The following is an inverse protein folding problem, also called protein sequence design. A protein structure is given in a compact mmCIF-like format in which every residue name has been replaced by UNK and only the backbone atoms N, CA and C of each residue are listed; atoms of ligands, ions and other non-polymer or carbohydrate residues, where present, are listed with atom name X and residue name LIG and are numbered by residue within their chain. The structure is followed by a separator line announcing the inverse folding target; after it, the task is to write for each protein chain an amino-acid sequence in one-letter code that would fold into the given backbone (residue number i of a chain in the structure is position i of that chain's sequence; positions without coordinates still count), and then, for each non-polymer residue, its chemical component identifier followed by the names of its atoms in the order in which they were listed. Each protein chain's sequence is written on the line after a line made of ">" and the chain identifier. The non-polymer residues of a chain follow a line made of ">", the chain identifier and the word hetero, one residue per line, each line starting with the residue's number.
data_IF_346327842347
#
_entry.id   IF_346327842347
#
_cell.length_a   1.000
_cell.length_b   1.000
_cell.length_c   1.000
_cell.angle_alpha   90.00
_cell.angle_beta   90.00
_cell.angle_gamma   90.00
#
_symmetry.space_group_name_H-M   'P 1'
#
loop_
_entity.id
_entity.type
_entity.pdbx_description
1 polymer ?
#
# COMPACT_ATOMS: atom_id res chain seq x y z
N UNK A 1 121.25 -37.49 -178.92
CA UNK A 1 122.58 -36.81 -178.16
C UNK A 1 122.01 -36.13 -177.07
N UNK A 2 122.32 -36.09 -175.93
CA UNK A 2 122.17 -35.14 -174.50
C UNK A 2 121.36 -33.75 -174.36
N UNK A 3 120.05 -34.33 -173.75
CA UNK A 3 119.77 -33.12 -172.49
C UNK A 3 119.63 -31.97 -172.21
N UNK A 4 118.70 -31.22 -171.88
CA UNK A 4 118.80 -30.86 -170.45
C UNK A 4 117.34 -30.07 -170.33
N UNK A 5 116.54 -30.01 -169.09
CA UNK A 5 116.14 -29.16 -168.16
C UNK A 5 114.22 -29.03 -168.32
N UNK A 6 113.65 -30.06 -167.44
CA UNK A 6 112.55 -29.50 -166.53
C UNK A 6 112.66 -29.06 -165.48
N UNK A 7 112.22 -27.35 -165.58
CA UNK A 7 111.57 -26.45 -164.39
C UNK A 7 111.23 -25.71 -164.22
N UNK A 8 109.70 -25.56 -165.29
CA UNK A 8 109.03 -24.43 -165.15
C UNK A 8 107.52 -25.16 -164.78
N UNK A 9 107.08 -25.86 -164.97
CA UNK A 9 106.11 -26.76 -164.74
C UNK A 9 105.08 -27.20 -163.45
N UNK A 10 105.98 -27.16 -162.61
CA UNK A 10 106.07 -27.74 -160.70
C UNK A 10 105.18 -26.43 -160.16
N UNK A 11 105.80 -25.32 -161.09
CA UNK A 11 104.76 -23.98 -160.01
C UNK A 11 103.74 -23.66 -160.22
N UNK A 12 103.01 -23.83 -161.47
CA UNK A 12 101.46 -23.51 -161.91
C UNK A 12 100.96 -24.12 -161.48
N UNK A 13 101.46 -25.49 -160.72
CA UNK A 13 99.94 -26.42 -159.99
C UNK A 13 100.01 -26.49 -158.60
N UNK A 14 100.79 -25.97 -157.49
CA UNK A 14 100.85 -25.35 -156.86
C UNK A 14 100.00 -24.32 -156.34
N UNK A 15 100.23 -22.97 -157.01
CA UNK A 15 98.97 -21.65 -157.23
C UNK A 15 98.08 -21.98 -156.99
N UNK A 16 97.47 -22.83 -157.61
CA UNK A 16 95.86 -23.42 -158.12
C UNK A 16 95.26 -23.84 -156.24
N UNK A 17 96.07 -24.63 -156.15
CA UNK A 17 95.13 -25.81 -154.92
C UNK A 17 95.05 -24.91 -153.40
N UNK A 18 95.91 -23.69 -153.71
CA UNK A 18 96.07 -23.00 -152.55
C UNK A 18 94.82 -21.86 -153.00
N UNK A 19 94.91 -21.50 -153.65
CA UNK A 19 93.60 -20.50 -153.80
C UNK A 19 92.33 -20.85 -153.78
N UNK A 20 92.02 -22.04 -154.12
CA UNK A 20 90.96 -23.56 -153.64
C UNK A 20 90.09 -23.65 -152.46
N UNK A 21 91.60 -23.72 -151.39
CA UNK A 21 91.17 -24.09 -149.94
C UNK A 21 91.13 -22.78 -149.45
N UNK A 22 90.96 -21.18 -150.34
CA UNK A 22 90.78 -20.38 -149.20
C UNK A 22 89.71 -19.95 -149.27
N UNK A 23 88.62 -20.29 -150.74
CA UNK A 23 87.40 -20.35 -150.85
C UNK A 23 86.08 -20.76 -149.50
N UNK A 24 86.89 -22.19 -149.81
CA UNK A 24 85.84 -22.75 -148.67
C UNK A 24 86.10 -22.51 -147.34
N UNK A 25 87.06 -22.05 -146.88
CA UNK A 25 87.48 -21.52 -145.83
C UNK A 25 86.22 -19.74 -144.84
N UNK A 26 86.47 -19.29 -146.32
CA UNK A 26 85.63 -18.07 -145.87
C UNK A 26 83.91 -18.21 -146.47
N UNK A 27 83.34 -19.74 -146.77
CA UNK A 27 82.41 -19.42 -146.94
C UNK A 27 81.86 -20.88 -145.42
N UNK A 28 82.99 -21.46 -144.49
CA UNK A 28 82.25 -21.95 -143.37
C UNK A 28 82.14 -20.61 -142.41
N UNK A 29 82.89 -19.85 -142.55
CA UNK A 29 82.57 -18.44 -141.27
C UNK A 29 81.42 -17.98 -142.04
N UNK A 30 81.03 -17.46 -142.89
CA UNK A 30 79.51 -16.81 -143.14
C UNK A 30 78.55 -17.49 -142.70
N UNK A 31 78.45 -18.91 -142.89
CA UNK A 31 77.90 -19.71 -142.20
C UNK A 31 77.62 -19.63 -140.67
N UNK A 32 78.53 -19.40 -139.86
CA UNK A 32 78.78 -19.59 -138.32
C UNK A 32 78.64 -18.08 -137.89
N UNK A 33 78.31 -16.94 -138.78
CA UNK A 33 78.20 -15.65 -138.11
C UNK A 33 76.51 -15.24 -138.18
N UNK A 34 75.80 -16.31 -139.14
CA UNK A 34 74.50 -16.47 -139.55
C UNK A 34 73.65 -16.81 -138.40
N UNK A 35 74.39 -18.27 -137.25
CA UNK A 35 73.81 -18.77 -136.52
C UNK A 35 74.03 -17.77 -135.40
N UNK A 36 75.17 -17.31 -135.38
CA UNK A 36 75.22 -16.54 -133.70
C UNK A 36 74.26 -15.35 -133.66
N UNK A 37 73.84 -14.70 -134.53
CA UNK A 37 72.80 -13.73 -134.65
C UNK A 37 71.86 -13.74 -134.26
N UNK A 38 71.66 -15.32 -134.67
CA UNK A 38 69.97 -15.78 -134.35
C UNK A 38 70.02 -16.79 -133.40
N UNK A 39 71.13 -16.98 -132.40
CA UNK A 39 70.89 -17.56 -130.80
C UNK A 39 71.12 -16.16 -130.00
N UNK A 40 71.93 -15.21 -130.15
CA UNK A 40 71.73 -13.55 -129.82
C UNK A 40 70.16 -13.18 -129.49
N UNK A 41 69.59 -13.20 -130.84
CA UNK A 41 68.50 -12.41 -130.74
C UNK A 41 67.17 -13.36 -129.81
N UNK A 42 67.69 -14.89 -130.03
CA UNK A 42 66.60 -15.89 -129.08
C UNK A 42 66.84 -14.96 -127.56
N UNK A 43 67.96 -15.33 -127.48
CA UNK A 43 68.24 -14.86 -126.11
C UNK A 43 68.21 -13.65 -125.60
N UNK A 44 68.36 -12.73 -126.02
CA UNK A 44 67.79 -10.98 -126.00
C UNK A 44 65.80 -11.37 -125.75
N UNK A 45 65.37 -12.01 -126.61
CA UNK A 45 63.44 -12.41 -126.08
C UNK A 45 63.16 -13.08 -125.04
N UNK A 46 64.32 -13.96 -124.57
CA UNK A 46 63.81 -14.92 -123.08
C UNK A 46 64.51 -13.72 -121.67
N UNK A 47 65.59 -12.66 -121.82
CA UNK A 47 65.62 -11.98 -121.34
C UNK A 47 64.67 -10.32 -121.06
N UNK A 48 64.13 -9.98 -121.80
CA UNK A 48 63.09 -9.53 -121.75
C UNK A 48 61.61 -9.66 -121.35
N UNK A 49 61.37 -11.31 -121.36
CA UNK A 49 60.70 -11.62 -120.69
C UNK A 49 61.08 -12.13 -119.51
N UNK A 50 61.74 -12.44 -118.60
CA UNK A 50 62.74 -12.29 -118.10
C UNK A 50 62.59 -10.99 -116.60
N UNK A 51 62.96 -9.87 -117.45
CA UNK A 51 62.84 -8.51 -116.75
C UNK A 51 61.63 -8.38 -116.95
N UNK A 52 60.64 -8.57 -117.60
CA UNK A 52 58.93 -8.31 -117.38
C UNK A 52 58.24 -8.74 -116.12
N UNK A 53 58.49 -10.45 -115.90
CA UNK A 53 58.43 -11.19 -114.71
C UNK A 53 59.03 -10.22 -113.47
N UNK A 54 60.17 -10.21 -114.04
CA UNK A 54 60.56 -9.33 -112.42
C UNK A 54 60.24 -8.53 -111.82
N UNK A 55 59.74 -7.16 -112.74
CA UNK A 55 59.15 -5.91 -112.78
C UNK A 55 57.35 -6.63 -112.01
N UNK A 56 56.96 -7.67 -112.59
CA UNK A 56 55.07 -7.85 -111.78
C UNK A 56 55.63 -8.32 -110.48
N UNK A 57 57.09 -9.01 -110.57
CA UNK A 57 57.12 -9.33 -108.89
C UNK A 57 57.14 -8.35 -108.01
N UNK A 58 58.31 -7.38 -108.37
CA UNK A 58 58.35 -5.98 -107.99
C UNK A 58 57.23 -5.52 -107.37
N UNK A 59 56.33 -5.12 -108.27
CA UNK A 59 54.84 -4.70 -108.07
C UNK A 59 53.76 -5.21 -106.80
N UNK A 60 54.17 -6.34 -106.90
CA UNK A 60 52.90 -7.47 -106.37
C UNK A 60 53.62 -7.20 -104.82
N UNK A 61 55.08 -7.59 -104.74
CA UNK A 61 55.81 -7.56 -103.56
C UNK A 61 55.66 -5.70 -102.61
N UNK A 62 55.94 -5.27 -102.94
CA UNK A 62 56.09 -3.94 -102.84
C UNK A 62 54.33 -3.20 -102.30
N UNK A 63 52.76 -3.98 -102.98
CA UNK A 63 51.93 -3.79 -102.30
C UNK A 63 51.65 -4.89 -100.87
N UNK A 64 52.25 -5.90 -101.15
CA UNK A 64 52.14 -6.26 -99.96
C UNK A 64 52.96 -6.18 -98.56
N UNK A 65 53.99 -4.66 -99.16
CA UNK A 65 54.49 -4.19 -97.68
C UNK A 65 53.33 -2.99 -97.64
N UNK A 66 53.16 -2.69 -98.15
CA UNK A 66 51.90 -1.80 -97.58
C UNK A 66 50.67 -2.12 -96.84
N UNK A 67 50.40 -3.64 -97.31
CA UNK A 67 49.46 -4.13 -96.05
C UNK A 67 49.99 -4.84 -94.77
N UNK A 68 51.35 -4.94 -94.62
CA UNK A 68 51.98 -5.14 -94.02
C UNK A 68 52.31 -4.14 -92.72
N UNK A 69 52.35 -3.03 -93.46
CA UNK A 69 52.24 -1.81 -92.46
C UNK A 69 51.06 -1.69 -91.69
N UNK A 70 49.90 -1.98 -92.27
CA UNK A 70 48.64 -1.92 -91.65
C UNK A 70 48.70 -2.87 -90.35
N UNK A 71 49.40 -4.04 -90.22
CA UNK A 71 49.55 -4.72 -88.65
C UNK A 71 50.32 -4.76 -87.65
N UNK A 72 51.22 -3.04 -88.31
CA UNK A 72 51.83 -2.37 -87.19
C UNK A 72 50.36 -1.23 -86.46
N UNK A 73 50.03 -1.14 -87.46
CA UNK A 73 48.80 -0.32 -86.55
C UNK A 73 47.87 -0.93 -85.73
N UNK A 74 47.94 -2.08 -86.69
CA UNK A 74 47.06 -3.13 -85.45
C UNK A 74 47.82 -3.56 -84.01
N UNK A 75 49.55 -3.73 -83.98
CA UNK A 75 50.01 -3.91 -82.85
C UNK A 75 50.08 -2.75 -81.71
N UNK A 76 49.67 -1.46 -82.29
CA UNK A 76 50.11 -0.27 -81.60
C UNK A 76 48.48 -0.28 -81.19
N UNK A 77 47.33 -0.51 -81.84
CA UNK A 77 46.07 -0.55 -80.92
C UNK A 77 46.16 -1.89 -79.66
N UNK A 78 46.06 -3.10 -80.00
CA UNK A 78 46.31 -3.77 -79.05
C UNK A 78 47.13 -3.85 -78.01
N UNK A 79 48.33 -2.65 -78.07
CA UNK A 79 48.94 -2.26 -77.08
C UNK A 79 48.36 -0.95 -76.14
N UNK A 80 47.68 -0.47 -76.43
CA UNK A 80 46.62 0.02 -76.13
C UNK A 80 45.76 -0.06 -75.08
N UNK A 81 45.09 -0.74 -76.10
CA UNK A 81 43.74 -2.19 -75.43
C UNK A 81 44.43 -2.82 -73.82
N UNK A 82 45.42 -3.03 -74.27
CA UNK A 82 45.92 -4.16 -72.59
C UNK A 82 46.40 -2.78 -71.67
N UNK A 83 47.15 -1.13 -72.33
CA UNK A 83 47.13 -0.82 -70.95
C UNK A 83 45.41 -0.39 -70.27
N UNK A 84 44.79 0.02 -70.87
CA UNK A 84 42.87 0.17 -70.51
C UNK A 84 42.52 -0.60 -70.13
N UNK A 85 42.97 -1.70 -70.46
CA UNK A 85 42.57 -3.29 -69.13
C UNK A 85 42.85 -2.73 -68.53
N UNK A 86 44.76 -3.09 -68.13
CA UNK A 86 45.51 -2.78 -66.89
C UNK A 86 44.83 -2.16 -66.16
N UNK A 87 44.81 -0.71 -66.51
CA UNK A 87 44.23 0.50 -65.59
C UNK A 87 43.06 0.52 -64.90
N UNK A 88 41.97 -0.25 -66.12
CA UNK A 88 40.77 -0.28 -65.45
C UNK A 88 40.71 -1.59 -64.67
N UNK A 89 41.09 -2.41 -64.60
CA UNK A 89 41.30 -3.46 -63.66
C UNK A 89 42.11 -3.29 -62.14
N UNK A 90 42.99 -2.31 -62.60
CA UNK A 90 43.57 -1.46 -61.07
C UNK A 90 42.52 -0.51 -60.45
N UNK A 91 41.84 0.62 -61.46
CA UNK A 91 41.14 1.38 -60.93
C UNK A 91 39.44 0.12 -60.11
N UNK A 92 39.16 -0.87 -61.08
CA UNK A 92 37.87 -1.30 -60.15
C UNK A 92 38.41 -2.61 -58.48
N UNK A 93 39.60 -2.53 -58.49
CA UNK A 93 40.39 -3.51 -57.67
C UNK A 93 40.81 -2.09 -56.64
N UNK A 94 41.27 -1.37 -56.83
CA UNK A 94 41.12 0.15 -55.52
C UNK A 94 39.91 0.51 -55.41
N UNK A 95 38.77 0.30 -55.90
CA UNK A 95 37.83 0.76 -55.91
C UNK A 95 37.02 -0.08 -54.80
N UNK A 96 37.26 -1.69 -55.58
CA UNK A 96 37.10 -2.64 -54.07
C UNK A 96 37.66 -2.66 -53.01
N UNK A 97 38.83 -2.52 -52.98
CA UNK A 97 39.43 -2.33 -51.91
C UNK A 97 38.88 -1.51 -51.22
N UNK A 98 38.81 -0.10 -51.39
CA UNK A 98 38.19 1.36 -50.47
C UNK A 98 36.87 0.84 -50.09
N UNK A 99 36.02 0.21 -51.07
CA UNK A 99 34.61 -0.49 -50.16
C UNK A 99 34.75 -1.46 -49.26
N UNK A 100 35.41 -2.60 -49.56
CA UNK A 100 35.72 -3.30 -48.64
C UNK A 100 36.40 -2.76 -46.99
N UNK A 101 37.26 -2.11 -47.33
CA UNK A 101 37.79 -1.18 -45.61
C UNK A 101 36.57 -0.41 -45.63
N UNK A 102 35.80 0.52 -46.12
CA UNK A 102 34.94 1.39 -45.40
C UNK A 102 33.38 0.24 -45.26
N UNK A 103 33.17 -1.03 -45.52
CA UNK A 103 32.04 -1.84 -44.97
C UNK A 103 32.44 -2.30 -44.00
N UNK A 104 34.52 -3.17 -43.92
CA UNK A 104 34.49 -3.81 -42.52
C UNK A 104 35.08 -2.57 -41.52
N UNK A 105 35.05 -1.20 -41.24
CA UNK A 105 35.07 0.18 -40.68
C UNK A 105 34.28 0.20 -40.01
N UNK A 106 32.64 0.37 -40.99
CA UNK A 106 31.60 0.18 -40.79
C UNK A 106 30.85 -1.21 -39.90
N UNK A 107 31.42 -2.39 -40.38
CA UNK A 107 30.61 -3.59 -39.65
C UNK A 107 30.98 -3.12 -38.02
N UNK A 108 32.80 -3.17 -38.12
CA UNK A 108 33.33 -2.86 -36.53
C UNK A 108 32.67 -1.66 -36.14
N UNK A 109 32.65 -0.42 -36.51
CA UNK A 109 31.68 0.86 -35.32
C UNK A 109 30.33 0.37 -35.16
N UNK A 110 29.40 -0.51 -35.95
CA UNK A 110 28.55 -1.13 -35.65
C UNK A 110 28.61 -2.01 -34.56
N UNK A 111 29.37 -2.92 -35.08
CA UNK A 111 29.73 -3.90 -33.68
C UNK A 111 30.18 -3.30 -32.17
N UNK A 112 30.68 -2.23 -32.49
CA UNK A 112 31.63 -1.72 -31.15
C UNK A 112 30.10 -0.93 -30.73
N UNK A 113 29.21 0.00 -31.29
CA UNK A 113 28.23 0.20 -30.58
C UNK A 113 27.14 -0.23 -30.14
N UNK A 114 26.91 -1.49 -30.91
CA UNK A 114 25.63 -2.39 -30.23
C UNK A 114 26.52 -3.57 -28.88
N UNK A 115 27.52 -3.02 -28.79
CA UNK A 115 28.57 -3.97 -27.46
C UNK A 115 28.05 -2.92 -26.89
N UNK A 116 28.43 -1.41 -26.58
CA UNK A 116 28.18 -0.29 -26.10
C UNK A 116 26.96 -0.18 -25.14
N UNK A 117 26.34 -0.14 -26.54
CA UNK A 117 24.26 0.07 -25.63
C UNK A 117 24.32 -1.10 -25.18
N UNK A 118 24.63 -2.43 -25.21
CA UNK A 118 24.12 -3.45 -24.56
C UNK A 118 25.14 -3.56 -23.34
N UNK A 119 25.98 -2.82 -22.82
CA UNK A 119 26.36 -2.41 -21.45
C UNK A 119 25.64 -2.02 -20.76
N UNK A 120 25.41 -0.30 -21.51
CA UNK A 120 24.52 -0.14 -20.57
C UNK A 120 22.89 -0.02 -20.97
N UNK A 121 22.29 -0.64 -21.13
CA UNK A 121 21.20 -1.57 -21.21
C UNK A 121 21.18 -2.69 -19.60
N UNK A 122 22.73 -3.24 -19.79
CA UNK A 122 22.39 -4.06 -18.66
C UNK A 122 22.75 -3.14 -17.44
N UNK A 123 23.68 -2.46 -17.22
CA UNK A 123 24.08 -1.57 -16.45
C UNK A 123 22.94 -0.67 -15.43
N UNK A 124 21.67 -0.47 -16.77
CA UNK A 124 20.68 0.34 -16.12
C UNK A 124 20.03 -0.80 -16.21
N UNK A 125 19.49 -2.00 -16.49
CA UNK A 125 18.77 -3.10 -15.87
C UNK A 125 18.88 -3.41 -14.72
N UNK A 126 20.40 -3.58 -13.91
CA UNK A 126 20.78 -3.85 -12.80
C UNK A 126 20.66 -2.58 -11.39
N UNK A 127 20.94 -1.50 -12.05
CA UNK A 127 20.72 -0.25 -11.15
C UNK A 127 19.04 0.06 -11.02
N UNK A 128 18.36 -0.10 -12.10
CA UNK A 128 16.96 -0.36 -11.70
C UNK A 128 16.25 -1.44 -10.54
N UNK A 129 16.94 -2.66 -10.73
CA UNK A 129 16.57 -3.68 -9.55
C UNK A 129 17.03 -2.90 -8.18
N UNK A 130 18.11 -2.32 -8.36
CA UNK A 130 18.54 -2.30 -7.06
C UNK A 130 17.99 -1.13 -6.46
N UNK A 131 17.33 -0.24 -7.28
CA UNK A 131 16.74 0.58 -7.10
C UNK A 131 15.12 0.39 -6.30
N UNK A 132 14.39 -0.59 -7.43
CA UNK A 132 12.91 -1.24 -6.80
C UNK A 132 13.47 -1.94 -5.27
N UNK A 133 14.47 -2.62 -4.91
CA UNK A 133 14.47 -3.45 -4.18
C UNK A 133 15.22 -1.61 -3.14
N UNK A 134 15.48 -0.99 -3.11
CA UNK A 134 15.84 0.29 -2.09
C UNK A 134 14.58 0.81 -2.06
N UNK A 135 13.57 0.86 -2.95
CA UNK A 135 12.68 1.72 -3.00
C UNK A 135 11.63 0.76 -1.56
N UNK A 136 11.10 -0.27 -1.96
CA UNK A 136 10.57 -1.58 -1.62
C UNK A 136 11.28 -1.40 0.05
N UNK A 137 12.11 -1.40 0.22
CA UNK A 137 12.37 -1.55 1.92
C UNK A 137 12.14 -0.21 2.38
N UNK A 138 11.91 1.13 1.59
CA UNK A 138 12.12 2.43 1.83
C UNK A 138 9.93 2.61 2.13
N UNK A 139 9.71 1.78 1.23
CA UNK A 139 7.91 1.87 1.73
C UNK A 139 7.49 1.14 2.76
N UNK A 140 8.16 -0.05 2.95
CA UNK A 140 7.76 -1.02 4.26
C UNK A 140 8.13 -0.02 5.65
N UNK A 141 9.33 0.34 5.39
CA UNK A 141 9.74 1.21 6.21
C UNK A 141 8.84 2.54 7.18
N UNK A 142 8.57 3.14 5.46
CA UNK A 142 7.42 4.39 5.65
C UNK A 142 5.72 3.48 6.69
N UNK A 143 5.44 2.81 5.73
CA UNK A 143 3.89 1.67 6.69
C UNK A 143 4.40 1.62 7.81
N UNK A 144 5.66 1.02 7.96
CA UNK A 144 6.19 0.30 9.72
C UNK A 144 5.94 2.09 10.54
N UNK A 145 6.68 2.75 9.90
CA UNK A 145 6.33 4.52 10.78
C UNK A 145 5.45 5.10 10.98
N UNK A 146 4.54 4.81 10.14
CA UNK A 146 3.12 5.31 10.05
C UNK A 146 2.16 4.83 10.85
N UNK A 147 2.17 3.57 10.87
CA UNK A 147 1.78 2.50 12.00
C UNK A 147 1.86 2.84 13.36
N UNK A 148 3.27 2.92 13.63
CA UNK A 148 3.68 3.31 14.97
C UNK A 148 3.41 4.59 15.36
N UNK A 149 3.12 5.66 14.46
CA UNK A 149 2.79 7.03 15.20
C UNK A 149 0.89 7.09 14.81
N UNK A 150 0.55 6.15 14.78
CA UNK A 150 -1.27 6.05 14.32
C UNK A 150 -1.42 5.41 16.00
N UNK A 151 -0.76 4.39 16.27
CA UNK A 151 -0.66 3.77 17.78
C UNK A 151 -0.42 4.84 19.03
N UNK A 152 0.74 5.76 18.72
CA UNK A 152 0.90 6.28 19.52
C UNK A 152 -0.35 7.54 19.43
N UNK A 153 -0.41 8.16 18.66
CA UNK A 153 -1.53 9.26 18.24
C UNK A 153 -2.47 8.88 19.10
N UNK A 154 -3.51 7.24 19.04
CA UNK A 154 -4.17 6.61 19.58
C UNK A 154 -4.28 6.22 21.34
N UNK A 155 -2.56 6.31 21.55
CA UNK A 155 -2.36 6.25 23.16
C UNK A 155 -2.74 7.48 23.64
N UNK A 156 -2.48 8.43 22.64
CA UNK A 156 -2.02 9.93 23.48
C UNK A 156 -3.32 10.33 23.30
N UNK A 157 -4.23 10.26 22.68
CA UNK A 157 -5.65 10.54 22.62
C UNK A 157 -6.49 9.81 23.44
N UNK A 158 -6.43 9.03 23.86
CA UNK A 158 -6.95 7.60 25.22
C UNK A 158 -6.72 7.92 26.05
N UNK A 159 -5.18 8.68 26.38
CA UNK A 159 -4.44 8.99 27.32
C UNK A 159 -5.36 10.51 28.29
N UNK A 160 -4.88 11.31 26.90
CA UNK A 160 -5.80 12.72 27.35
C UNK A 160 -7.31 12.33 27.68
N UNK A 161 -8.06 11.96 27.05
CA UNK A 161 -9.46 11.29 27.82
C UNK A 161 -9.46 11.24 28.93
N UNK A 162 -8.65 9.81 29.29
CA UNK A 162 -8.93 9.56 30.41
C UNK A 162 -7.95 10.06 31.81
N UNK A 163 -7.48 11.25 31.49
CA UNK A 163 -6.70 12.41 31.90
C UNK A 163 -7.79 13.46 32.47
N UNK A 164 -8.32 13.60 31.91
CA UNK A 164 -9.55 14.85 31.70
C UNK A 164 -10.75 14.05 32.39
N UNK A 165 -11.23 12.82 31.81
CA UNK A 165 -12.58 12.15 32.91
C UNK A 165 -11.77 12.19 34.62
N UNK A 166 -10.67 11.30 34.61
CA UNK A 166 -10.32 11.49 36.02
C UNK A 166 -10.37 13.15 37.01
N UNK A 167 -10.04 13.73 36.02
CA UNK A 167 -9.98 15.62 36.68
C UNK A 167 -11.24 15.79 36.78
N UNK A 168 -12.58 15.74 36.06
CA UNK A 168 -13.84 16.07 36.25
C UNK A 168 -14.13 14.82 36.77
N UNK A 169 -13.96 13.85 37.09
CA UNK A 169 -14.56 12.80 38.17
C UNK A 169 -14.13 13.35 39.59
N UNK A 170 -12.79 13.58 39.63
CA UNK A 170 -12.41 14.35 41.32
C UNK A 170 -12.89 15.28 41.35
N UNK A 171 -13.20 16.71 40.81
CA UNK A 171 -14.05 17.93 40.47
C UNK A 171 -15.02 17.85 40.73
N UNK A 172 -15.80 16.43 40.60
CA UNK A 172 -17.36 16.12 40.58
C UNK A 172 -17.41 16.21 42.12
N UNK A 173 -16.38 15.00 42.38
CA UNK A 173 -16.38 14.26 43.75
C UNK A 173 -16.17 15.15 44.80
N UNK A 174 -15.69 16.04 44.95
CA UNK A 174 -15.02 17.03 45.33
C UNK A 174 -16.42 18.26 45.79
N UNK A 175 -16.88 18.33 44.35
CA UNK A 175 -18.24 19.35 44.91
C UNK A 175 -19.22 18.54 45.50
N UNK A 176 -19.72 17.45 45.05
CA UNK A 176 -20.56 16.76 45.88
C UNK A 176 -20.51 16.58 47.34
N UNK A 177 -19.13 16.22 47.81
CA UNK A 177 -19.16 16.13 48.99
C UNK A 177 -19.24 17.27 50.04
N UNK A 178 -19.14 18.91 48.83
CA UNK A 178 -19.01 19.86 49.45
C UNK A 178 -20.36 20.02 49.85
N UNK A 179 -21.13 19.92 48.80
CA UNK A 179 -22.45 19.62 48.77
C UNK A 179 -23.17 19.40 49.44
N UNK A 180 -22.90 18.02 49.91
CA UNK A 180 -23.55 17.00 51.21
C UNK A 180 -23.22 17.28 52.27
N UNK A 181 -22.02 17.60 52.54
CA UNK A 181 -21.54 18.47 53.87
C UNK A 181 -22.25 19.69 54.20
N UNK A 182 -22.84 21.01 53.20
CA UNK A 182 -23.33 22.11 53.50
C UNK A 182 -24.99 21.59 53.43
N UNK A 183 -25.46 20.49 52.94
CA UNK A 183 -27.33 19.94 53.02
C UNK A 183 -27.04 19.38 54.49
N UNK A 184 -26.18 18.72 54.82
CA UNK A 184 -25.89 18.01 56.09
C UNK A 184 -26.30 19.15 57.52
N UNK A 185 -25.24 20.16 57.41
CA UNK A 185 -24.79 21.02 58.07
C UNK A 185 -26.39 22.15 58.22
N UNK A 186 -27.05 22.22 57.22
CA UNK A 186 -28.01 23.16 57.30
C UNK A 186 -29.29 22.29 57.88
N UNK A 187 -29.37 20.91 57.49
CA UNK A 187 -30.55 19.97 58.08
C UNK A 187 -30.18 20.09 59.57
N UNK A 188 -29.14 19.85 59.83
CA UNK A 188 -28.48 20.00 61.43
C UNK A 188 -29.27 21.30 62.38
N UNK A 189 -28.63 22.30 61.64
CA UNK A 189 -28.82 24.08 62.09
C UNK A 189 -30.54 23.58 62.38
N UNK A 190 -31.36 23.19 61.05
CA UNK A 190 -32.61 23.48 61.21
C UNK A 190 -33.42 22.84 62.10
N UNK A 191 -32.98 21.33 62.18
CA UNK A 191 -33.06 20.18 63.51
C UNK A 191 -33.06 21.24 64.62
N UNK A 192 -32.35 21.76 64.83
CA UNK A 192 -31.60 22.55 66.27
C UNK A 192 -32.70 23.23 66.59
N UNK A 193 -32.98 24.21 65.54
CA UNK A 193 -33.59 25.79 65.47
C UNK A 193 -35.55 25.04 65.39
N UNK A 194 -35.74 23.97 64.96
CA UNK A 194 -36.78 23.88 65.43
C UNK A 194 -37.03 23.08 66.75
N UNK A 195 -36.06 22.45 67.72
CA UNK A 195 -36.16 21.84 68.88
C UNK A 195 -36.22 23.06 69.80
N UNK A 196 -35.81 24.32 69.89
CA UNK A 196 -36.18 25.27 69.91
C UNK A 196 -37.04 26.10 69.89
N UNK A 197 -37.71 25.96 68.72
CA UNK A 197 -39.18 26.41 68.72
C UNK A 197 -40.55 25.98 69.33
N UNK A 198 -40.42 24.10 69.12
CA UNK A 198 -40.75 23.71 69.97
C UNK A 198 -40.90 23.80 71.28
N UNK A 199 -39.75 23.82 71.86
CA UNK A 199 -39.70 23.92 73.51
C UNK A 199 -40.49 25.69 73.91
N UNK A 200 -40.48 26.65 73.42
CA UNK A 200 -40.75 27.79 73.19
C UNK A 200 -42.43 28.21 73.14
N UNK A 201 -42.90 26.97 72.06
CA UNK A 201 -44.34 26.94 72.20
C UNK A 201 -45.39 26.05 72.90
N UNK A 202 -46.20 26.70 74.04
CA UNK A 202 -46.42 26.69 75.45
C UNK A 202 -47.70 25.49 74.93
N UNK A 203 -48.85 25.71 73.66
CA UNK A 203 -49.50 25.06 72.97
C UNK A 203 -48.97 23.53 72.74
N UNK A 204 -47.76 23.43 71.71
CA UNK A 204 -47.01 22.03 71.56
C UNK A 204 -46.69 21.28 72.74
N UNK A 205 -46.08 22.20 73.52
CA UNK A 205 -45.93 21.63 75.09
C UNK A 205 -46.62 21.07 76.22
N UNK A 206 -48.02 21.40 76.10
CA UNK A 206 -49.25 21.00 76.54
C UNK A 206 -49.83 19.87 75.79
N UNK A 207 -49.63 19.71 74.27
CA UNK A 207 -50.10 18.53 73.94
C UNK A 207 -49.33 17.59 73.43
N UNK A 208 -47.97 17.56 73.84
CA UNK A 208 -47.36 16.64 74.20
C UNK A 208 -47.30 15.69 75.44
N UNK A 209 -47.42 17.09 76.66
CA UNK A 209 -47.82 16.32 78.28
C UNK A 209 -49.16 15.52 78.04
N UNK A 210 -50.25 15.68 77.12
CA UNK A 210 -51.58 15.34 77.26
C UNK A 210 -50.92 13.59 76.78
N UNK A 211 -50.03 13.96 75.45
CA UNK A 211 -50.24 12.61 74.36
C UNK A 211 -49.84 11.65 75.33
N UNK A 212 -48.54 12.22 76.09
CA UNK A 212 -47.57 11.24 77.02
C UNK A 212 -48.55 10.45 78.12
N UNK A 213 -49.23 11.34 78.56
CA UNK A 213 -50.39 10.80 79.59
C UNK A 213 -51.64 10.38 79.35
N UNK A 214 -51.98 10.57 77.95
CA UNK A 214 -53.03 9.38 77.26
C UNK A 214 -52.03 8.07 77.12
N UNK A 215 -51.04 8.12 76.46
CA UNK A 215 -50.37 6.75 76.43
C UNK A 215 -50.00 6.20 77.51
N UNK A 216 -49.61 6.77 78.38
CA UNK A 216 -49.56 6.22 79.87
C UNK A 216 -50.75 5.35 80.61
N UNK A 217 -51.80 6.30 80.44
CA UNK A 217 -52.64 5.67 81.22
C UNK A 217 -53.50 4.62 80.26
N UNK A 218 -53.17 4.40 79.15
CA UNK A 218 -53.65 3.18 78.31
C UNK A 218 -52.40 1.94 78.66
N UNK A 219 -51.18 2.21 78.88
CA UNK A 219 -50.20 1.19 79.41
C UNK A 219 -50.59 1.07 80.86
N UNK A 220 -51.09 1.83 81.78
CA UNK A 220 -51.66 1.41 83.07
C UNK A 220 -52.51 0.65 83.00
N UNK A 221 -53.81 1.18 81.99
CA UNK A 221 -54.78 0.41 81.65
C UNK A 221 -54.98 -1.20 81.67
N UNK A 222 -54.00 -1.34 80.48
CA UNK A 222 -53.75 -2.74 80.65
C UNK A 222 -52.73 -3.51 81.46
N UNK A 223 -52.17 -2.75 82.33
CA UNK A 223 -51.55 -3.46 83.57
C UNK A 223 -52.08 -3.79 84.32
N UNK A 224 -53.34 -2.83 84.67
CA UNK A 224 -54.45 -2.85 86.00
C UNK A 224 -55.17 -4.48 85.13
N UNK A 225 -55.74 -4.29 83.82
CA UNK A 225 -56.34 -5.19 83.26
C UNK A 225 -55.37 -6.92 83.31
N UNK A 226 -54.36 -7.15 83.02
CA UNK A 226 -53.32 -8.00 83.38
C UNK A 226 -53.41 -8.55 84.98
N UNK A 227 -53.38 -7.53 85.73
CA UNK A 227 -53.00 -7.70 87.06
C UNK A 227 -54.54 -8.42 87.51
N UNK A 228 -55.87 -7.83 86.90
CA UNK A 228 -56.84 -8.52 86.94
C UNK A 228 -56.93 -9.91 86.29
N UNK A 229 -57.01 -10.29 85.38
CA UNK A 229 -56.68 -11.28 84.85
C UNK A 229 -55.84 -12.31 85.65
N UNK A 230 -54.63 -12.23 86.09
CA UNK A 230 -53.74 -13.05 87.06
C UNK A 230 -54.46 -13.10 88.58
N UNK A 231 -54.80 -12.50 88.63
CA UNK A 231 -55.97 -12.31 90.01
C UNK A 231 -56.92 -13.57 89.97
N UNK A 232 -57.90 -13.67 88.53
CA UNK A 232 -58.55 -14.48 88.49
C UNK A 232 -58.03 -16.02 88.04
N UNK A 233 -57.22 -15.82 87.75
CA UNK A 233 -56.53 -17.05 87.53
C UNK A 233 -55.82 -17.59 88.85
N UNK A 234 -55.30 -16.86 89.98
CA UNK A 234 -54.91 -17.62 90.82
C UNK A 234 -55.85 -17.79 91.94
N UNK A 235 -57.44 -17.16 91.64
CA UNK A 235 -58.53 -18.05 91.92
C UNK A 235 -59.23 -19.50 91.37
N UNK A 236 -58.99 -19.62 90.32
CA UNK A 236 -58.88 -21.32 89.89
C UNK A 236 -57.70 -22.15 89.80
N UNK A 237 -56.47 -21.55 90.94
CA UNK A 237 -55.93 -22.81 91.52
C UNK A 237 -56.13 -23.09 92.80
N UNK A 238 -57.25 -21.92 93.56
CA UNK A 238 -57.15 -22.53 94.73
C UNK A 238 -58.93 -23.57 94.79
N UNK A 239 -59.14 -23.84 93.75
CA UNK A 239 -60.22 -24.90 93.86
C UNK A 239 -59.24 -26.53 93.94
N UNK A 240 -58.12 -26.44 93.51
CA UNK A 240 -57.53 -27.96 93.81
C UNK A 240 -57.04 -28.17 95.26
N UNK A 241 -57.45 -29.44 95.69
CA UNK A 241 -57.73 -29.38 97.15
C UNK A 241 -55.76 -30.14 97.69
N UNK A 242 -55.22 -30.35 96.87
CA UNK A 242 -53.17 -30.56 97.19
C UNK A 242 -52.38 -28.94 97.18
N UNK A 243 -52.06 -28.62 98.15
CA UNK A 243 -51.48 -27.78 97.75
C UNK A 243 -50.37 -27.58 97.24
N UNK A 244 -49.32 -28.86 97.29
CA UNK A 244 -48.19 -28.97 96.77
C UNK A 244 -48.57 -28.66 95.25
N UNK A 245 -49.63 -29.43 94.48
CA UNK A 245 -49.99 -29.40 93.08
C UNK A 245 -50.69 -28.01 92.28
N UNK A 246 -51.45 -27.48 93.65
CA UNK A 246 -51.96 -26.36 92.98
C UNK A 246 -50.52 -25.22 92.62
N UNK A 247 -49.72 -25.37 93.60
CA UNK A 247 -48.35 -24.01 93.32
C UNK A 247 -48.06 -24.64 92.50
N UNK A 248 -47.48 -25.48 91.81
CA UNK A 248 -46.84 -25.60 90.40
C UNK A 248 -47.80 -25.47 89.17
N UNK A 249 -49.32 -26.00 89.28
CA UNK A 249 -49.83 -25.29 88.48
C UNK A 249 -50.08 -23.91 88.40
N UNK A 250 -50.46 -23.23 89.00
CA UNK A 250 -50.61 -21.72 89.26
C UNK A 250 -49.04 -21.20 88.47
N UNK A 251 -48.26 -21.53 89.01
CA UNK A 251 -46.63 -20.87 88.68
C UNK A 251 -46.59 -21.38 86.71
N UNK A 252 -47.11 -22.74 86.60
CA UNK A 252 -47.28 -22.46 85.03
C UNK A 252 -47.85 -21.95 84.28
N UNK A 253 -49.36 -21.84 85.12
CA UNK A 253 -50.18 -20.83 84.04
C UNK A 253 -49.78 -19.55 84.11
N UNK A 254 -49.15 -19.10 84.99
CA UNK A 254 -48.62 -17.55 85.35
C UNK A 254 -47.50 -17.24 84.28
N UNK A 255 -46.64 -18.17 84.00
CA UNK A 255 -45.92 -18.27 82.98
C UNK A 255 -46.12 -18.19 81.51
N UNK A 256 -47.02 -19.00 81.02
CA UNK A 256 -47.71 -18.44 79.62
C UNK A 256 -48.75 -17.61 79.67
N UNK A 257 -49.17 -16.91 80.77
CA UNK A 257 -50.11 -15.71 80.52
C UNK A 257 -48.96 -14.86 80.43
N UNK A 258 -48.29 -14.50 81.23
CA UNK A 258 -46.98 -13.42 80.85
C UNK A 258 -46.38 -13.45 79.70
N UNK A 259 -46.06 -15.11 78.93
CA UNK A 259 -45.08 -15.01 77.87
C UNK A 259 -46.30 -14.33 76.43
N UNK A 260 -47.35 -15.00 76.34
CA UNK A 260 -48.54 -14.33 75.75
C UNK A 260 -48.98 -12.99 76.18
N UNK A 261 -49.05 -12.30 77.09
CA UNK A 261 -49.06 -10.98 77.16
C UNK A 261 -47.76 -10.18 76.47
N UNK A 262 -46.61 -10.31 77.15
CA UNK A 262 -45.42 -10.20 76.65
C UNK A 262 -45.20 -10.16 74.82
N UNK A 263 -45.25 -11.31 74.50
CA UNK A 263 -45.41 -11.59 73.18
C UNK A 263 -46.58 -11.04 72.22
N UNK A 264 -47.72 -10.33 72.87
CA UNK A 264 -48.77 -9.40 71.86
C UNK A 264 -48.46 -8.26 72.18
N UNK A 265 -47.88 -8.20 73.02
CA UNK A 265 -47.82 -6.65 73.12
C UNK A 265 -46.19 -5.74 73.17
N UNK A 266 -45.27 -6.54 73.80
CA UNK A 266 -44.11 -6.08 73.42
C UNK A 266 -43.37 -6.46 72.13
N UNK A 267 -43.69 -7.53 71.47
CA UNK A 267 -43.08 -8.30 70.50
C UNK A 267 -43.49 -6.85 68.93
N UNK A 268 -44.94 -7.02 68.66
CA UNK A 268 -44.96 -6.23 67.71
C UNK A 268 -45.18 -4.67 67.88
N UNK A 269 -44.18 -4.03 69.29
CA UNK A 269 -43.91 -2.86 69.52
C UNK A 269 -42.54 -2.85 69.33
N UNK A 270 -42.13 -3.78 69.52
CA UNK A 270 -40.76 -3.92 69.05
C UNK A 270 -39.98 -4.05 68.05
N UNK A 271 -41.10 -4.96 67.31
CA UNK A 271 -41.14 -5.06 66.09
C UNK A 271 -41.05 -3.46 65.12
N UNK A 272 -42.24 -3.25 65.27
CA UNK A 272 -42.70 -2.11 64.85
C UNK A 272 -41.50 -0.85 64.80
N UNK A 273 -40.98 -0.36 66.04
CA UNK A 273 -39.77 0.37 66.61
C UNK A 273 -38.49 -0.42 65.81
N UNK A 274 -38.24 -1.58 65.96
CA UNK A 274 -36.95 -2.62 65.12
C UNK A 274 -37.30 -2.14 63.82
N UNK A 275 -38.39 -1.89 63.24
CA UNK A 275 -38.77 -2.11 62.13
C UNK A 275 -38.72 -0.54 61.30
N UNK A 276 -38.77 0.29 62.13
CA UNK A 276 -38.29 1.92 61.62
C UNK A 276 -36.81 2.14 62.22
N UNK A 277 -36.56 1.85 63.06
CA UNK A 277 -34.92 2.06 63.30
C UNK A 277 -33.99 1.23 62.24
N UNK A 278 -34.65 -0.09 62.00
CA UNK A 278 -33.83 -1.00 60.49
C UNK A 278 -33.78 -0.08 59.41
N UNK A 279 -35.28 0.91 59.19
CA UNK A 279 -35.65 1.47 57.91
C UNK A 279 -34.73 2.76 58.21
N UNK A 280 -34.71 3.81 58.97
CA UNK A 280 -33.64 4.70 59.27
C UNK A 280 -32.49 4.39 58.47
N UNK A 281 -32.03 2.83 58.87
CA UNK A 281 -30.92 2.42 59.15
C UNK A 281 -30.35 2.04 57.44
N UNK A 282 -31.70 1.08 56.89
CA UNK A 282 -31.64 1.01 55.33
C UNK A 282 -30.92 1.95 54.34
N UNK A 283 -30.95 3.40 54.80
CA UNK A 283 -30.57 3.73 53.80
C UNK A 283 -31.84 5.11 52.92
N UNK A 284 -33.13 5.03 54.16
CA UNK A 284 -34.05 5.28 52.93
C UNK A 284 -34.71 7.17 53.97
N UNK A 285 -34.04 7.15 54.91
CA UNK A 285 -33.79 8.79 55.00
C UNK A 285 -33.25 9.61 54.50
N UNK A 286 -33.64 9.29 53.03
CA UNK A 286 -33.31 10.06 51.72
C UNK A 286 -33.69 11.61 52.81
N UNK A 287 -32.44 12.47 52.09
CA UNK A 287 -32.18 14.31 52.05
C UNK A 287 -33.19 14.77 52.50
N UNK A 288 -34.08 14.62 51.26
CA UNK A 288 -35.39 15.17 50.88
C UNK A 288 -36.56 14.62 51.93
N UNK A 289 -36.40 13.46 52.17
CA UNK A 289 -37.51 13.51 53.53
C UNK A 289 -37.11 13.97 54.74
N UNK A 290 -36.13 13.82 55.35
CA UNK A 290 -35.55 14.23 56.14
C UNK A 290 -35.67 16.01 56.08
N UNK A 291 -35.60 16.70 55.25
CA UNK A 291 -36.01 17.96 54.97
C UNK A 291 -37.23 18.26 54.73
N UNK A 292 -38.37 17.64 53.98
CA UNK A 292 -39.62 17.52 53.93
C UNK A 292 -40.57 17.61 55.46
N UNK A 293 -39.88 16.71 56.59
CA UNK A 293 -40.38 16.50 58.25
C UNK A 293 -39.95 17.32 58.51
N UNK A 294 -38.72 18.00 58.41
CA UNK A 294 -38.57 19.01 58.96
C UNK A 294 -39.55 20.38 58.86
N UNK A 295 -39.91 20.66 57.64
CA UNK A 295 -40.63 21.99 57.12
C UNK A 295 -41.98 21.49 57.73
N UNK A 296 -42.58 20.47 58.15
CA UNK A 296 -43.95 19.88 58.37
C UNK A 296 -43.72 20.69 59.85
N UNK A 297 -42.70 19.95 60.72
CA UNK A 297 -41.91 20.34 62.14
C UNK A 297 -42.75 21.73 62.31
N UNK A 298 -41.69 22.69 61.29
CA UNK A 298 -41.10 24.15 61.78
C UNK A 298 -42.42 24.71 61.27
N UNK A 299 -43.43 24.38 60.31
CA UNK A 299 -44.75 25.04 60.39
C UNK A 299 -45.78 24.69 61.21
N UNK A 300 -45.81 23.44 61.37
CA UNK A 300 -46.41 23.03 62.65
C UNK A 300 -46.33 23.92 63.81
N UNK A 301 -44.96 23.82 64.35
CA UNK A 301 -44.68 24.88 65.62
C UNK A 301 -44.65 26.67 65.61
N UNK A 302 -44.36 27.12 63.84
CA UNK A 302 -44.90 28.31 64.21
C UNK A 302 -46.43 28.83 64.17
N UNK A 303 -46.79 27.97 63.70
CA UNK A 303 -48.47 28.14 63.47
C UNK A 303 -49.04 27.38 64.63
N UNK A 304 -48.79 27.12 66.12
CA UNK A 304 -49.05 26.29 67.01
C UNK A 304 -50.78 26.85 67.36
N UNK A 305 -50.51 27.57 67.89
CA UNK A 305 -51.58 28.73 67.97
C UNK A 305 -52.73 28.88 66.99
N UNK A 306 -52.55 28.79 65.65
CA UNK A 306 -53.58 29.43 64.77
C UNK A 306 -54.22 27.73 64.15
N UNK A 307 -53.22 27.05 64.13
CA UNK A 307 -53.85 25.52 63.93
C UNK A 307 -54.14 24.79 64.85
N UNK A 308 -54.26 25.24 66.23
CA UNK A 308 -55.04 24.94 67.81
C UNK A 308 -56.42 25.24 67.37
N UNK A 309 -56.72 26.59 67.17
CA UNK A 309 -57.81 27.78 66.75
C UNK A 309 -58.65 26.64 65.83
N UNK A 310 -57.67 26.71 64.88
CA UNK A 310 -58.98 26.24 63.45
C UNK A 310 -59.10 24.39 63.61
N UNK A 311 -58.53 23.75 64.49
CA UNK A 311 -58.74 22.07 64.82
C UNK A 311 -58.20 22.08 66.53
N UNK A 312 -59.06 21.80 67.01
CA UNK A 312 -58.86 20.91 68.33
C UNK A 312 -58.31 19.91 68.08
N UNK A 313 -57.49 19.07 67.40
CA UNK A 313 -57.11 18.28 67.48
C UNK A 313 -55.83 18.45 68.06
N UNK A 314 -55.24 17.19 68.99
CA UNK A 314 -53.31 17.19 69.17
C UNK A 314 -52.41 17.52 68.25
N UNK A 315 -51.76 18.42 68.25
CA UNK A 315 -50.73 18.99 67.40
C UNK A 315 -50.17 17.63 66.62
N UNK A 316 -49.59 16.73 68.07
CA UNK A 316 -48.82 15.65 66.79
C UNK A 316 -49.71 14.54 66.23
N UNK A 317 -50.56 14.16 66.57
CA UNK A 317 -51.65 13.70 65.70
C UNK A 317 -51.60 14.35 63.89
N UNK A 318 -51.71 15.63 64.67
CA UNK A 318 -51.61 16.22 62.97
C UNK A 318 -50.46 16.29 62.38
N UNK A 319 -48.99 16.28 62.86
CA UNK A 319 -48.24 15.82 62.41
C UNK A 319 -48.14 14.46 62.03
N UNK A 320 -48.43 13.90 63.16
CA UNK A 320 -48.50 12.16 62.46
C UNK A 320 -49.35 11.87 61.03
N UNK A 321 -50.75 12.26 61.21
CA UNK A 321 -51.42 12.54 59.94
C UNK A 321 -50.56 12.98 58.49
N UNK A 322 -50.35 14.18 58.85
CA UNK A 322 -49.82 14.48 57.46
C UNK A 322 -48.45 13.39 56.91
N UNK A 323 -47.43 13.44 58.12
CA UNK A 323 -46.70 12.31 57.49
C UNK A 323 -47.18 11.23 56.75
N UNK A 324 -47.69 10.58 58.06
CA UNK A 324 -48.38 9.40 57.27
C UNK A 324 -48.96 9.78 55.23
N UNK A 325 -49.82 10.59 55.35
CA UNK A 325 -50.07 11.11 53.72
C UNK A 325 -48.79 11.31 52.99
N UNK A 326 -47.77 12.13 53.00
CA UNK A 326 -46.99 12.29 52.89
C UNK A 326 -45.74 10.90 52.44
N UNK A 327 -46.05 10.11 53.41
CA UNK A 327 -45.44 8.43 53.29
C UNK A 327 -46.27 7.42 52.01
N UNK A 328 -47.48 7.86 52.02
CA UNK A 328 -48.26 7.16 50.91
C UNK A 328 -48.49 7.56 49.75
N UNK A 329 -48.00 9.08 49.43
CA UNK A 329 -48.06 10.05 48.24
C UNK A 329 -46.62 9.20 47.50
N UNK A 330 -45.51 9.11 48.82
CA UNK A 330 -43.94 8.79 47.83
C UNK A 330 -44.12 7.72 47.71
N UNK A 331 -44.43 6.67 48.54
CA UNK A 331 -44.70 5.37 47.99
C UNK A 331 -45.11 5.05 46.12
N UNK A 332 -46.44 5.42 46.33
CA UNK A 332 -46.88 5.41 45.26
C UNK A 332 -46.37 6.21 43.86
N UNK A 333 -45.41 6.82 44.49
CA UNK A 333 -44.77 7.86 43.06
C UNK A 333 -43.55 6.67 42.77
N UNK A 334 -43.11 6.79 43.58
CA UNK A 334 -41.50 5.75 43.67
C UNK A 334 -42.32 4.59 42.89
N UNK A 335 -42.90 3.63 43.45
CA UNK A 335 -43.53 2.75 42.46
C UNK A 335 -44.21 3.14 41.08
N UNK A 336 -44.63 4.18 40.88
CA UNK A 336 -44.99 4.62 39.52
C UNK A 336 -43.51 4.27 38.57
N UNK A 337 -42.77 5.05 39.25
CA UNK A 337 -41.33 5.61 38.27
C UNK A 337 -40.09 4.01 38.09
N UNK A 338 -40.53 3.14 38.94
CA UNK A 338 -40.43 1.72 39.02
C UNK A 338 -40.69 1.28 37.90
N UNK A 339 -41.85 1.32 37.92
CA UNK A 339 -42.59 0.46 36.90
C UNK A 339 -42.54 1.64 34.99
N UNK A 340 -42.34 2.53 34.98
CA UNK A 340 -41.70 3.66 33.81
C UNK A 340 -40.13 3.15 33.68
N UNK A 341 -38.97 2.90 34.26
CA UNK A 341 -37.78 2.69 34.26
C UNK A 341 -37.79 1.11 33.63
N UNK A 342 -38.80 0.51 33.95
CA UNK A 342 -38.80 -1.03 33.29
C UNK A 342 -39.47 -1.30 31.73
N UNK A 343 -40.33 0.29 31.74
CA UNK A 343 -40.79 -0.01 30.08
C UNK A 343 -40.21 0.64 29.24
N UNK A 344 -38.76 1.25 29.61
CA UNK A 344 -37.73 1.96 28.88
C UNK A 344 -36.33 1.26 28.85
#
# INVERSE_FOLDING_TARGET
>A
MKGLNDSKTDELLTLLEEQQEENETLQAQILEARQTVSLLSSQNSILRNELRKKSETIVSLNEQIGKLSESDLVLKRNEILKRQIIESRESVQSVRREAEIAVSTAEKKAESAIREARREYTQRKETLKILEVELGERETAVSGREKMLEKEVERRSKQIIRDKLQTFETHYRRMRRGYSAFVFFTLSFATVMTMITAYRTEVFMQDLEEFFHMNGQVIEWIWVRIGNIASSVSSLGQIIPQDELARVIQGILWVIIVFLLIGIIDIPLLLCLGTIIKYVQKGQADEISVFVVLVELAFTFSFADEIKDLCKMNLLLIVFLVFVVYRVIRISMMKKMSNEDIIR
#
